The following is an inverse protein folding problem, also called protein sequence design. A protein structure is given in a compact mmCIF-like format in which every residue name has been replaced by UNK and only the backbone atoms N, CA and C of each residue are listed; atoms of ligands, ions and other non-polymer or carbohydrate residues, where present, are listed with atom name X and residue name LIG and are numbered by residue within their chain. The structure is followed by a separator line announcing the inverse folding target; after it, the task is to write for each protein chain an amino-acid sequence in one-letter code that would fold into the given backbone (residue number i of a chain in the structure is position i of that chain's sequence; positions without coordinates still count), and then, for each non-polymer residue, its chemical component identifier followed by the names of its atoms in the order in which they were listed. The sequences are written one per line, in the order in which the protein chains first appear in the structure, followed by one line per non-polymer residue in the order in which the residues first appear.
data_IF_445828749625
#
_entry.id   IF_445828749625
#
_cell.length_a   1.000
_cell.length_b   1.000
_cell.length_c   1.000
_cell.angle_alpha   90.00
_cell.angle_beta   90.00
_cell.angle_gamma   90.00
#
_symmetry.space_group_name_H-M   'P 1'
#
loop_
_entity.id
_entity.type
_entity.pdbx_description
1 polymer ?
#
# COMPACT_ATOMS: atom_id res chain seq x y z
N UNK A 1 -18.65 -12.83 8.96
CA UNK A 1 -17.87 -11.89 9.94
C UNK A 1 -17.94 -10.15 10.38
N UNK A 2 -18.63 -9.71 10.94
CA UNK A 2 -18.82 -7.92 10.56
C UNK A 2 -17.40 -7.67 11.29
N UNK A 3 -17.06 -6.61 10.85
CA UNK A 3 -15.59 -5.88 11.15
C UNK A 3 -16.24 -4.87 12.17
N UNK A 4 -16.17 -4.51 13.05
CA UNK A 4 -16.28 -3.89 14.30
C UNK A 4 -15.75 -2.68 14.11
N UNK A 5 -14.60 -2.36 13.52
CA UNK A 5 -13.73 -1.19 12.98
C UNK A 5 -14.75 -0.67 12.11
N UNK A 6 -15.08 0.38 11.99
CA UNK A 6 -15.53 1.72 11.25
C UNK A 6 -14.62 2.82 10.50
N UNK A 7 -14.15 2.70 9.25
CA UNK A 7 -13.43 3.82 8.84
C UNK A 7 -14.53 4.76 7.95
N UNK A 8 -13.35 6.33 8.74
CA UNK A 8 -13.98 7.47 7.91
C UNK A 8 -14.32 7.03 6.04
N UNK A 9 -14.99 7.43 5.49
CA UNK A 9 -15.49 7.52 4.34
C UNK A 9 -14.85 8.43 3.54
N UNK A 10 -14.26 7.87 2.58
CA UNK A 10 -13.31 9.04 1.85
C UNK A 10 -14.33 10.09 1.18
N UNK A 11 -13.56 11.61 0.75
CA UNK A 11 -14.79 12.05 0.05
C UNK A 11 -13.38 12.77 -0.94
N UNK A 12 -13.70 12.75 -2.47
CA UNK A 12 -13.36 13.27 -3.38
C UNK A 12 -13.28 14.72 -3.18
N UNK A 13 -11.89 15.74 -2.79
CA UNK A 13 -11.90 16.61 -2.83
C UNK A 13 -11.34 17.52 -4.51
N UNK A 14 -11.41 16.34 -5.42
CA UNK A 14 -10.33 16.58 -6.88
C UNK A 14 -9.51 17.14 -7.11
N UNK A 15 -8.52 17.05 -5.79
CA UNK A 15 -6.94 17.75 -5.67
C UNK A 15 -5.98 16.28 -6.50
N UNK A 16 -6.66 14.97 -6.70
CA UNK A 16 -6.14 14.53 -7.74
C UNK A 16 -6.49 14.04 -9.25
N UNK A 17 -7.84 15.49 -9.74
CA UNK A 17 -8.33 15.62 -11.41
C UNK A 17 -7.15 15.63 -11.97
N UNK A 18 -6.10 16.20 -11.64
CA UNK A 18 -4.95 16.51 -12.65
C UNK A 18 -4.20 15.14 -13.03
N UNK A 19 -4.32 14.11 -12.09
CA UNK A 19 -3.29 13.04 -12.83
C UNK A 19 -3.70 12.13 -13.66
N UNK A 20 -5.15 12.24 -13.97
CA UNK A 20 -5.42 11.02 -15.42
C UNK A 20 -5.21 11.78 -15.90
N UNK A 21 -4.49 10.52 -16.67
CA UNK A 21 -4.34 10.27 -17.95
C UNK A 21 -2.71 10.88 -18.49
N UNK A 22 -1.87 10.91 -17.11
CA UNK A 22 -0.42 11.14 -17.17
C UNK A 22 0.22 9.79 -16.88
N UNK A 23 1.35 10.00 -17.89
CA UNK A 23 2.26 8.91 -17.45
C UNK A 23 2.95 8.66 -16.01
N UNK A 24 3.03 7.36 -15.83
CA UNK A 24 3.99 7.56 -14.22
C UNK A 24 5.51 7.93 -14.18
N UNK A 25 5.69 8.71 -13.65
CA UNK A 25 7.07 9.53 -13.30
C UNK A 25 8.26 8.57 -13.55
N UNK A 26 9.62 8.71 -13.77
CA UNK A 26 10.72 7.73 -13.76
C UNK A 26 10.89 7.83 -12.11
N UNK A 27 10.16 6.89 -11.55
CA UNK A 27 11.13 7.12 -9.84
C UNK A 27 11.43 5.90 -9.24
N UNK A 28 12.31 5.68 -8.96
CA UNK A 28 12.78 4.35 -8.74
C UNK A 28 12.91 4.40 -6.76
N UNK A 29 12.30 3.15 -6.18
CA UNK A 29 12.17 2.62 -5.10
C UNK A 29 12.59 1.89 -4.50
N UNK A 30 13.53 1.79 -3.56
CA UNK A 30 13.81 0.24 -3.14
C UNK A 30 13.51 -0.59 -2.75
N UNK A 31 13.39 -1.98 -3.36
CA UNK A 31 12.47 -3.10 -3.47
C UNK A 31 12.93 -3.94 -2.00
N UNK A 32 12.41 -4.93 -1.39
CA UNK A 32 12.92 -6.42 -0.14
C UNK A 32 13.70 -7.06 -1.24
N UNK A 33 13.96 -6.81 -2.25
CA UNK A 33 14.59 -8.15 -2.50
C UNK A 33 16.45 -7.20 -2.83
N UNK A 34 16.56 -6.24 -2.20
CA UNK A 34 17.56 -5.30 -1.96
C UNK A 34 18.15 -4.80 -3.71
N UNK A 35 16.91 -4.44 -4.35
CA UNK A 35 17.13 -3.67 -5.90
C UNK A 35 16.61 -2.28 -5.70
N UNK A 36 16.56 -1.72 -7.12
CA UNK A 36 15.55 -0.55 -6.98
C UNK A 36 14.85 -0.73 -8.25
N UNK A 37 13.31 -0.59 -7.92
CA UNK A 37 11.88 -1.12 -8.79
C UNK A 37 12.05 0.12 -9.69
N UNK A 38 11.75 0.73 -10.81
CA UNK A 38 11.43 1.23 -11.37
C UNK A 38 9.97 1.39 -12.36
N UNK A 39 9.17 2.36 -11.63
CA UNK A 39 7.89 2.24 -11.46
C UNK A 39 7.23 2.27 -12.68
N UNK A 40 8.24 3.45 -13.87
CA UNK A 40 7.45 3.39 -15.56
C UNK A 40 8.36 2.47 -16.06
N UNK A 41 8.88 1.14 -15.84
CA UNK A 41 9.49 -0.02 -16.44
C UNK A 41 8.68 -1.18 -16.30
N UNK A 42 7.66 -1.23 -14.94
CA UNK A 42 7.20 -2.52 -15.40
C UNK A 42 6.72 -3.09 -16.22
N UNK A 43 6.91 -4.37 -16.90
CA UNK A 43 6.30 -4.96 -17.89
C UNK A 43 5.41 -5.85 -16.92
N UNK A 44 4.10 -5.01 -17.04
CA UNK A 44 2.85 -5.54 -16.34
C UNK A 44 1.81 -4.78 -17.32
N UNK A 45 0.24 -5.31 -17.59
CA UNK A 45 -0.50 -4.97 -18.54
C UNK A 45 -0.99 -3.12 -17.58
N UNK A 46 -1.35 -4.00 -16.14
CA UNK A 46 -2.21 -3.30 -14.90
C UNK A 46 -0.88 -2.90 -14.24
N UNK A 47 -0.91 -1.96 -13.21
CA UNK A 47 -0.31 -1.69 -12.25
C UNK A 47 -1.10 -1.02 -11.21
N UNK A 48 -1.14 -1.70 -9.75
CA UNK A 48 -2.19 -1.06 -8.53
C UNK A 48 -0.95 -0.87 -7.58
N UNK A 49 -1.12 0.59 -7.55
CA UNK A 49 -0.07 1.28 -6.51
C UNK A 49 -1.08 1.60 -4.98
N UNK A 50 -0.74 1.19 -4.45
CA UNK A 50 -1.37 1.29 -2.60
C UNK A 50 -0.61 1.94 -1.95
N UNK A 51 -0.61 2.94 -1.44
CA UNK A 51 0.45 4.01 0.01
C UNK A 51 -0.12 3.72 0.80
N UNK A 52 0.52 3.61 1.89
CA UNK A 52 0.34 3.32 3.46
C UNK A 52 1.60 4.01 4.18
N UNK A 53 1.32 4.68 5.23
CA UNK A 53 2.84 5.68 6.37
C UNK A 53 2.91 3.94 7.03
N UNK A 54 1.92 3.36 7.40
CA UNK A 54 2.53 2.58 8.52
C UNK A 54 1.52 1.21 8.55
N UNK A 55 2.39 0.05 8.59
CA UNK A 55 1.65 -1.33 9.23
C UNK A 55 2.16 -1.39 11.09
N UNK A 56 1.73 -2.15 11.38
CA UNK A 56 1.53 -2.89 12.65
C UNK A 56 2.69 -3.91 12.91
N UNK A 57 3.57 -4.26 13.99
CA UNK A 57 3.82 -5.56 14.01
C UNK A 57 3.40 -5.99 15.67
N UNK A 58 3.00 -7.51 15.54
CA UNK A 58 2.90 -8.21 16.72
C UNK A 58 3.64 -7.82 17.81
N UNK A 59 5.09 -7.85 18.36
CA UNK A 59 5.90 -7.57 18.70
C UNK A 59 5.87 -5.96 19.09
N UNK A 60 5.72 -4.89 18.48
CA UNK A 60 6.03 -3.50 19.22
C UNK A 60 4.61 -3.02 18.92
N UNK A 61 4.83 -1.99 20.05
CA UNK A 61 3.27 -1.14 20.11
C UNK A 61 3.42 -0.43 19.13
N UNK A 62 2.21 0.18 18.77
CA UNK A 62 1.95 1.05 18.00
C UNK A 62 2.17 2.66 18.41
N UNK A 63 2.28 3.60 17.36
CA UNK A 63 2.89 5.02 17.98
C UNK A 63 1.52 5.18 19.09
N UNK A 64 1.91 6.52 20.24
CA UNK A 64 1.27 7.05 20.84
C UNK A 64 -0.76 7.66 20.08
N UNK A 65 -1.10 7.31 20.39
CA UNK A 65 -1.99 7.63 19.92
C UNK A 65 -2.88 7.40 18.67
N UNK A 66 -2.18 6.12 18.31
CA UNK A 66 -2.13 6.13 16.67
C UNK A 66 -3.48 5.48 16.15
N UNK A 67 -4.31 4.67 17.39
CA UNK A 67 -5.84 4.15 16.90
C UNK A 67 -6.77 5.23 17.60
N UNK A 68 -6.07 6.49 17.59
CA UNK A 68 -7.22 7.89 17.90
C UNK A 68 -7.28 8.53 16.50
N UNK A 69 -6.77 8.39 15.63
CA UNK A 69 -6.59 8.66 14.16
C UNK A 69 -7.36 7.99 13.51
N UNK A 70 -8.51 8.67 12.74
CA UNK A 70 -9.40 8.39 11.79
C UNK A 70 -8.58 7.68 10.91
N UNK A 71 -8.70 6.58 10.27
CA UNK A 71 -8.55 5.90 9.05
C UNK A 71 -7.43 5.21 9.63
N UNK A 72 -6.48 4.95 10.91
CA UNK A 72 -4.99 5.05 10.70
C UNK A 72 -4.93 3.14 10.91
N UNK A 73 -5.89 2.85 11.42
CA UNK A 73 -5.79 1.51 11.18
C UNK A 73 -5.89 0.89 9.99
N UNK A 74 -5.94 1.46 8.95
CA UNK A 74 -6.66 1.02 7.58
C UNK A 74 -4.94 0.49 6.76
N UNK A 75 -4.54 0.84 7.28
CA UNK A 75 -3.20 0.36 6.61
C UNK A 75 -2.87 -1.22 6.61
N UNK A 76 -2.63 -1.62 7.74
CA UNK A 76 -2.70 -2.88 7.64
C UNK A 76 -4.02 -3.87 7.14
N UNK A 77 -4.75 -3.40 7.58
CA UNK A 77 -6.12 -4.20 7.15
C UNK A 77 -5.98 -3.84 5.39
N UNK A 78 -5.29 -2.86 4.53
CA UNK A 78 -5.26 -2.75 3.32
C UNK A 78 -4.27 -3.76 2.55
N UNK A 79 -2.89 -3.54 3.27
CA UNK A 79 -2.11 -4.44 3.20
C UNK A 79 -1.98 -5.77 2.95
N UNK A 80 -3.16 -6.44 4.00
CA UNK A 80 -3.27 -7.66 4.17
C UNK A 80 -4.78 -8.07 2.82
N UNK A 81 -5.41 -7.48 2.65
CA UNK A 81 -6.52 -7.98 1.22
C UNK A 81 -5.80 -7.78 0.44
N UNK A 82 -4.72 -6.91 -0.28
CA UNK A 82 -3.73 -6.74 -1.32
C UNK A 82 -2.72 -8.24 -1.40
N UNK A 83 -2.47 -8.45 -0.13
CA UNK A 83 -1.76 -10.09 -0.09
C UNK A 83 -2.52 -10.88 -0.08
N UNK A 84 -3.82 -10.92 0.23
CA UNK A 84 -4.21 -12.54 0.20
C UNK A 84 -5.38 -12.52 -1.30
N UNK A 85 -5.51 -11.54 -2.26
CA UNK A 85 -5.86 -11.31 -3.26
C UNK A 85 -4.97 -11.63 -4.41
N UNK A 86 -3.22 -11.36 -4.23
CA UNK A 86 -2.60 -11.32 -5.36
C UNK A 86 -2.38 -12.26 -6.01
N UNK A 87 -2.57 -13.39 -5.82
CA UNK A 87 -2.61 -14.19 -7.37
C UNK A 87 -4.23 -13.99 -8.19
N UNK A 88 -5.32 -13.77 -7.38
CA UNK A 88 -6.19 -13.24 -8.34
C UNK A 88 -5.71 -12.03 -8.83
N UNK A 89 -5.16 -10.68 -8.73
CA UNK A 89 -5.03 -9.74 -9.37
C UNK A 89 -3.66 -10.01 -10.66
N UNK A 90 -2.83 -11.06 -9.74
CA UNK A 90 -2.07 -11.51 -11.32
C UNK A 90 -2.59 -12.38 -12.46
N UNK A 91 -4.12 -13.00 -11.87
CA UNK A 91 -4.70 -13.59 -13.12
C UNK A 91 -5.43 -12.47 -13.86
N UNK A 92 -5.85 -11.45 -13.40
CA UNK A 92 -5.99 -10.40 -14.14
C UNK A 92 -5.58 -9.19 -15.28
N UNK A 93 -4.32 -9.89 -14.72
CA UNK A 93 -2.50 -8.93 -15.45
C UNK A 93 -2.38 -7.55 -14.88
N UNK A 94 -2.85 -7.71 -13.24
CA UNK A 94 -2.98 -6.67 -12.42
C UNK A 94 -2.03 -7.33 -11.35
N UNK A 95 -1.01 -6.02 -11.24
CA UNK A 95 0.43 -6.09 -10.14
C UNK A 95 0.15 -5.18 -9.21
N UNK A 96 -0.16 -5.47 -7.59
CA UNK A 96 -0.06 -4.66 -7.08
C UNK A 96 1.29 -4.26 -6.12
N UNK A 97 1.50 -2.96 -6.00
CA UNK A 97 2.67 -2.51 -5.42
C UNK A 97 2.02 -1.78 -4.34
N UNK A 98 2.78 -2.06 -3.35
CA UNK A 98 2.77 -0.87 -1.85
C UNK A 98 3.97 -0.27 -1.55
N UNK A 99 3.90 1.14 -1.68
CA UNK A 99 4.87 2.14 -1.25
C UNK A 99 4.49 2.45 0.25
N UNK A 100 5.97 2.75 1.18
CA UNK A 100 5.43 2.90 2.42
C UNK A 100 6.50 4.01 3.11
N UNK A 101 6.61 4.27 3.99
CA UNK A 101 7.98 5.62 4.13
C UNK A 101 8.42 4.80 5.45
N UNK A 102 8.00 3.40 5.43
CA UNK A 102 8.51 2.46 6.64
C UNK A 102 10.08 1.53 5.61
N UNK A 103 10.34 1.37 6.36
CA UNK A 103 12.06 0.48 5.85
C UNK A 103 11.68 -0.50 5.29
N UNK A 104 12.34 -1.02 3.60
CA UNK A 104 11.91 -2.25 3.56
C UNK A 104 12.41 -3.68 4.38
N UNK A 105 13.35 -3.40 5.24
CA UNK A 105 13.55 -4.45 6.19
C UNK A 105 12.92 -4.75 7.49
N UNK A 106 11.84 -3.43 7.96
CA UNK A 106 10.72 -3.76 8.57
C UNK A 106 9.47 -4.41 7.74
N UNK A 107 9.24 -4.25 6.58
CA UNK A 107 8.20 -4.26 5.76
C UNK A 107 8.29 -6.04 5.85
N UNK A 108 9.70 -6.37 5.43
CA UNK A 108 9.75 -7.77 5.06
C UNK A 108 9.55 -8.83 6.34
N UNK A 109 10.01 -8.08 7.43
CA UNK A 109 9.46 -8.64 8.86
C UNK A 109 8.33 -8.97 9.16
N UNK A 110 7.60 -8.37 8.58
CA UNK A 110 5.24 -8.79 8.72
C UNK A 110 4.90 -9.16 7.41
N UNK A 111 6.00 -9.94 6.56
CA UNK A 111 5.46 -10.59 5.16
C UNK A 111 4.57 -10.22 3.97
N UNK A 112 4.91 -8.45 4.11
CA UNK A 112 4.42 -7.75 3.20
C UNK A 112 5.08 -7.77 1.71
#
# INVERSE_FOLDING_TARGET
MSVSQKFPIPVDDDAANHLKNLNIPSISLPNQEGNYLRLDRLDTFRMILYFFPMTGRPDKPLPHNWNKIPGANGCTLQTCKFRDNYDDLIGLNAVPIGISTQSVNYLSLIHI
#
